data_IF_347653381740
#
_entry.id   IF_347653381740
#
_cell.length_a   1.000
_cell.length_b   1.000
_cell.length_c   1.000
_cell.angle_alpha   90.00
_cell.angle_beta   90.00
_cell.angle_gamma   90.00
#
_symmetry.space_group_name_H-M   'P 1'
#
loop_
_entity.id
_entity.type
_entity.pdbx_description
1 polymer ?
#
# COMPACT_ATOMS: atom_id res chain seq x y z
N UNK A 1 8.92 14.65 -62.57
CA UNK A 1 8.06 13.38 -62.14
C UNK A 1 8.92 13.40 -60.56
N UNK A 2 8.22 13.45 -59.82
CA UNK A 2 9.19 13.59 -58.52
C UNK A 2 8.67 12.76 -57.70
N UNK A 3 9.52 11.47 -58.08
CA UNK A 3 9.08 10.29 -56.63
C UNK A 3 9.19 10.59 -55.69
N UNK A 4 8.55 11.20 -54.52
CA UNK A 4 8.52 11.64 -53.14
C UNK A 4 8.70 10.19 -52.13
N UNK A 5 9.62 10.15 -51.64
CA UNK A 5 9.84 9.14 -50.76
C UNK A 5 9.09 8.69 -49.74
N UNK A 6 7.94 8.65 -49.33
CA UNK A 6 7.23 7.91 -48.55
C UNK A 6 7.97 6.86 -47.09
N UNK A 7 9.14 6.11 -47.88
CA UNK A 7 9.45 5.45 -47.00
C UNK A 7 10.35 6.11 -45.43
N UNK A 8 11.00 7.15 -46.02
CA UNK A 8 11.44 7.92 -44.43
C UNK A 8 11.33 8.26 -43.76
N UNK A 9 9.43 8.72 -43.67
CA UNK A 9 8.12 8.96 -42.76
C UNK A 9 8.00 7.71 -41.81
N UNK A 10 7.70 6.94 -42.31
CA UNK A 10 7.43 5.64 -41.94
C UNK A 10 8.53 4.88 -40.67
N UNK A 11 9.44 4.59 -41.04
CA UNK A 11 10.73 4.46 -40.63
C UNK A 11 11.17 5.11 -39.17
N UNK A 12 10.48 6.41 -39.24
CA UNK A 12 11.01 7.88 -38.35
C UNK A 12 10.02 7.28 -36.88
N UNK A 13 8.92 7.16 -37.61
CA UNK A 13 7.17 6.89 -36.59
C UNK A 13 7.37 5.79 -36.00
N UNK A 14 7.79 4.91 -37.03
CA UNK A 14 7.83 2.81 -36.42
C UNK A 14 9.18 3.19 -34.63
N UNK A 15 10.86 4.01 -35.46
CA UNK A 15 11.38 3.94 -34.37
C UNK A 15 10.97 5.10 -32.92
N UNK A 16 10.15 5.97 -33.20
CA UNK A 16 9.43 6.84 -32.44
C UNK A 16 8.72 6.01 -31.26
N UNK A 17 7.71 5.56 -31.99
CA UNK A 17 7.11 4.11 -30.84
C UNK A 17 8.21 3.53 -29.99
N UNK A 18 8.70 2.63 -30.83
CA UNK A 18 9.88 1.50 -30.73
C UNK A 18 10.32 2.58 -29.01
N UNK A 19 10.46 3.39 -28.57
CA UNK A 19 11.10 4.20 -27.69
C UNK A 19 9.84 4.60 -26.57
N UNK A 20 8.69 5.01 -27.32
CA UNK A 20 7.57 5.82 -26.32
C UNK A 20 6.94 5.09 -25.52
N UNK A 21 7.10 3.70 -26.22
CA UNK A 21 5.96 2.34 -25.74
C UNK A 21 6.75 1.90 -24.84
N UNK A 22 7.90 1.51 -24.24
CA UNK A 22 8.38 0.94 -23.33
C UNK A 22 8.02 1.65 -22.11
N UNK A 23 8.76 3.53 -22.85
CA UNK A 23 8.15 4.48 -21.41
C UNK A 23 7.27 4.82 -20.74
N UNK A 24 5.59 4.37 -21.80
CA UNK A 24 4.62 4.65 -21.20
C UNK A 24 3.92 3.30 -20.44
N UNK A 25 4.43 2.30 -21.01
CA UNK A 25 4.23 0.87 -20.19
C UNK A 25 4.60 1.18 -18.87
N UNK A 26 6.04 1.67 -18.61
CA UNK A 26 7.03 1.74 -17.10
C UNK A 26 6.01 2.77 -16.45
N UNK A 27 5.59 3.69 -16.92
CA UNK A 27 4.62 4.93 -15.81
C UNK A 27 3.75 3.99 -16.18
N UNK A 28 2.96 3.44 -16.82
CA UNK A 28 1.69 2.81 -16.22
C UNK A 28 2.09 2.27 -15.01
N UNK A 29 2.82 1.12 -15.11
CA UNK A 29 3.34 0.34 -13.98
C UNK A 29 3.78 0.86 -12.82
N UNK A 30 4.09 2.08 -13.01
CA UNK A 30 4.53 2.98 -11.83
C UNK A 30 3.48 3.34 -11.20
N UNK A 31 2.57 3.77 -11.76
CA UNK A 31 1.49 4.25 -11.31
C UNK A 31 0.04 2.84 -10.72
N UNK A 32 0.03 2.46 -11.23
CA UNK A 32 -0.60 0.89 -10.56
C UNK A 32 -0.24 0.89 -9.56
N UNK A 33 0.95 0.50 -9.33
CA UNK A 33 1.93 0.29 -8.24
C UNK A 33 1.96 1.08 -6.89
N UNK A 34 1.87 2.49 -6.81
CA UNK A 34 2.06 3.89 -6.30
C UNK A 34 0.38 3.88 -5.99
N UNK A 35 -0.20 3.04 -6.95
CA UNK A 35 -2.26 2.74 -6.34
C UNK A 35 -2.19 1.65 -5.61
N UNK A 36 -1.62 0.97 -5.48
CA UNK A 36 -1.63 -0.10 -4.86
C UNK A 36 -1.06 0.16 -2.79
N UNK A 37 0.17 1.05 -3.49
CA UNK A 37 0.64 1.15 -1.90
C UNK A 37 -0.37 2.03 -1.03
N UNK A 38 -0.60 3.53 -1.88
CA UNK A 38 -1.69 3.97 -1.02
C UNK A 38 -2.94 3.13 -0.50
N UNK A 39 -3.58 2.43 -1.39
CA UNK A 39 -4.62 1.74 -0.65
C UNK A 39 -4.24 0.77 0.28
N UNK A 40 -3.32 0.42 0.09
CA UNK A 40 -2.92 -0.75 1.62
C UNK A 40 -2.76 0.22 2.30
N UNK A 41 -2.18 1.75 2.36
CA UNK A 41 -2.22 2.37 3.29
C UNK A 41 -2.95 3.05 3.99
N UNK A 42 -3.88 2.91 2.99
CA UNK A 42 -5.27 3.60 3.56
C UNK A 42 -6.55 2.35 4.28
N UNK A 43 -6.05 1.40 3.67
CA UNK A 43 -6.60 0.07 4.33
C UNK A 43 -5.94 -0.17 6.20
N UNK A 44 -4.86 -0.08 5.73
CA UNK A 44 -3.98 0.02 7.18
C UNK A 44 -4.48 1.18 8.03
N UNK A 45 -4.45 2.27 7.92
CA UNK A 45 -4.75 3.67 8.71
C UNK A 45 -6.58 3.06 9.12
N UNK A 46 -7.33 2.74 8.25
CA UNK A 46 -8.68 2.37 8.26
C UNK A 46 -9.29 1.71 9.39
N UNK A 47 -7.92 0.46 9.61
CA UNK A 47 -8.08 -0.84 10.26
C UNK A 47 -7.50 -0.39 11.60
N UNK A 48 -6.61 0.25 11.79
CA UNK A 48 -5.88 0.86 13.30
C UNK A 48 -6.57 1.57 13.82
N UNK A 49 -7.29 2.56 13.02
CA UNK A 49 -8.78 3.70 13.41
C UNK A 49 -9.69 2.90 14.34
N UNK A 50 -10.56 1.99 13.71
CA UNK A 50 -11.59 0.95 13.95
C UNK A 50 -10.91 0.09 15.37
N UNK A 51 -10.11 -0.49 14.80
CA UNK A 51 -9.20 -1.38 15.89
C UNK A 51 -9.45 -0.95 17.46
N UNK A 52 -8.14 0.18 17.05
CA UNK A 52 -8.05 1.57 18.40
C UNK A 52 -9.71 2.27 19.15
N UNK A 53 -10.48 2.21 18.45
CA UNK A 53 -11.88 2.95 18.60
C UNK A 53 -12.61 1.36 19.41
N UNK A 54 -12.74 0.03 18.42
CA UNK A 54 -13.26 -0.85 19.78
C UNK A 54 -12.49 -1.64 20.83
N UNK A 55 -11.29 -1.40 21.14
CA UNK A 55 -10.23 -1.44 22.04
C UNK A 55 -10.71 -0.56 23.52
N UNK A 56 -11.19 0.97 22.72
CA UNK A 56 -11.21 1.81 23.32
C UNK A 56 -12.17 1.80 24.64
N UNK A 57 -13.27 0.79 24.25
CA UNK A 57 -14.44 1.05 24.56
C UNK A 57 -14.91 -0.74 25.60
N UNK A 58 -13.61 -1.02 24.99
CA UNK A 58 -13.56 -2.30 25.58
C UNK A 58 -13.35 -2.67 26.72
N UNK A 59 -13.99 -3.40 27.84
CA UNK A 59 -13.73 -3.34 29.14
C UNK A 59 -12.42 -4.85 29.72
N UNK A 60 -13.14 -5.66 28.47
CA UNK A 60 -12.16 -7.23 28.83
C UNK A 60 -11.09 -6.96 27.84
N UNK A 61 -10.24 -7.10 27.75
CA UNK A 61 -9.04 -7.16 26.95
C UNK A 61 -9.48 -6.97 25.81
N UNK A 62 -8.99 -5.19 26.07
CA UNK A 62 -9.15 -4.17 25.31
C UNK A 62 -8.16 -4.16 23.46
N UNK A 63 -6.88 -4.90 24.17
CA UNK A 63 -5.73 -4.81 23.29
C UNK A 63 -6.23 -6.45 22.03
N UNK A 64 -6.67 -7.24 22.43
CA UNK A 64 -7.10 -8.29 21.88
C UNK A 64 -8.01 -8.23 21.11
N UNK A 65 -8.98 -7.48 21.75
CA UNK A 65 -10.73 -6.69 20.83
C UNK A 65 -10.18 -6.04 19.90
N UNK A 66 -9.33 -5.09 20.00
CA UNK A 66 -8.68 -4.02 19.27
C UNK A 66 -7.80 -4.79 17.81
N UNK A 67 -7.10 -6.06 18.12
CA UNK A 67 -6.54 -6.95 17.23
C UNK A 67 -7.66 -7.41 16.57
N UNK A 68 -8.55 -8.37 16.99
CA UNK A 68 -9.58 -8.72 16.24
C UNK A 68 -10.82 -7.53 15.17
N UNK A 69 -10.86 -6.92 15.84
CA UNK A 69 -11.36 -5.90 14.93
C UNK A 69 -10.49 -4.89 13.51
N UNK A 70 -9.66 -4.65 13.78
CA UNK A 70 -8.47 -4.20 12.79
C UNK A 70 -8.19 -5.38 11.75
N UNK A 71 -8.03 -6.89 12.00
CA UNK A 71 -7.97 -7.92 11.50
C UNK A 71 -9.58 -8.02 10.30
N UNK A 72 -10.35 -7.87 11.39
CA UNK A 72 -11.63 -8.45 10.27
C UNK A 72 -12.05 -6.90 9.38
N UNK A 73 -11.33 -5.58 9.46
CA UNK A 73 -11.11 -4.97 8.31
C UNK A 73 -10.06 -4.95 7.43
N UNK A 74 -9.19 -6.11 7.60
CA UNK A 74 -8.23 -6.27 6.63
C UNK A 74 -8.66 -7.73 6.00
N UNK A 75 -8.93 -8.56 6.32
CA UNK A 75 -9.40 -10.19 6.20
C UNK A 75 -10.12 -9.88 4.63
N UNK A 76 -10.96 -8.68 4.20
CA UNK A 76 -11.01 -8.55 2.44
C UNK A 76 -10.50 -7.81 1.91
N UNK A 77 -9.01 -7.47 2.21
CA UNK A 77 -8.20 -6.82 1.71
C UNK A 77 -7.46 -7.56 0.85
N UNK A 78 -7.40 -7.76 -0.09
CA UNK A 78 -6.54 -8.59 -1.04
C UNK A 78 -4.91 -7.93 -1.40
N UNK A 79 -4.91 -6.88 -1.45
CA UNK A 79 -3.72 -5.90 -1.72
C UNK A 79 -2.63 -6.09 -0.65
N UNK A 80 -1.86 -6.28 -0.83
CA UNK A 80 -0.55 -6.20 0.28
C UNK A 80 -0.46 -7.58 1.57
N UNK A 81 0.26 -6.89 2.22
CA UNK A 81 0.51 -7.84 3.89
C UNK A 81 0.37 -6.90 4.87
N UNK A 82 -0.38 -7.22 5.78
CA UNK A 82 -0.64 -6.38 7.25
C UNK A 82 -0.39 -7.49 8.56
N UNK A 83 0.93 -6.82 9.04
CA UNK A 83 0.88 -7.38 9.95
C UNK A 83 0.30 -5.94 11.98
N UNK A 84 -0.51 -6.54 12.58
CA UNK A 84 -1.40 -5.56 13.40
C UNK A 84 -0.78 -5.92 14.85
N UNK A 85 -0.59 -4.89 15.40
CA UNK A 85 -0.33 -5.69 17.13
C UNK A 85 -1.08 -3.84 17.93
N UNK A 86 -1.31 -4.60 18.91
CA UNK A 86 -1.70 -3.26 19.85
C UNK A 86 -1.22 -3.43 21.47
N UNK A 87 -0.94 -2.07 22.16
CA UNK A 87 -0.84 -2.15 23.23
C UNK A 87 -1.44 -1.07 24.38
N UNK A 88 -1.39 -1.30 25.70
CA UNK A 88 -2.19 -0.51 26.24
C UNK A 88 -3.54 -0.64 27.10
N UNK A 89 -4.66 0.19 27.55
CA UNK A 89 -5.85 -0.37 27.84
C UNK A 89 -5.63 -1.19 29.39
N UNK A 90 -6.44 -1.41 30.07
CA UNK A 90 -6.80 -1.84 31.58
C UNK A 90 -6.98 -1.14 32.40
N UNK A 91 -7.52 0.10 32.22
CA UNK A 91 -7.86 0.97 33.45
C UNK A 91 -8.61 2.14 32.56
N UNK A 92 -9.45 3.17 33.18
CA UNK A 92 -9.76 4.49 32.41
C UNK A 92 -8.99 5.21 32.69
N UNK A 93 -9.00 5.93 31.36
CA UNK A 93 -8.23 6.94 30.48
C UNK A 93 -6.73 6.16 30.29
N UNK A 94 -6.74 4.84 30.43
CA UNK A 94 -5.30 4.51 29.51
C UNK A 94 -5.53 4.60 27.97
N UNK A 95 -4.75 4.90 27.15
CA UNK A 95 -4.16 4.53 25.77
C UNK A 95 -4.32 3.38 25.41
N UNK A 96 -5.26 2.99 24.14
CA UNK A 96 -5.19 1.90 23.62
C UNK A 96 -4.73 2.48 21.81
N UNK A 97 -3.17 1.56 21.95
CA UNK A 97 -2.58 1.97 20.77
C UNK A 97 -2.42 0.55 20.09
N UNK A 98 -2.91 0.63 18.51
CA UNK A 98 -3.05 -0.19 17.47
C UNK A 98 -1.96 0.33 16.50
N UNK A 99 -1.33 -0.42 15.86
CA UNK A 99 -0.26 -0.11 14.88
C UNK A 99 -0.28 -1.07 14.20
N UNK A 100 -0.64 -0.88 12.77
CA UNK A 100 -0.70 -1.78 11.51
C UNK A 100 0.22 -1.74 10.63
N UNK A 101 1.36 -2.21 10.35
CA UNK A 101 2.37 -2.42 9.28
C UNK A 101 1.95 -2.91 8.19
N UNK A 102 1.94 -2.57 7.13
CA UNK A 102 1.69 -3.13 6.03
C UNK A 102 2.78 -3.02 4.59
N UNK A 103 3.37 -3.53 3.84
CA UNK A 103 3.83 -3.60 3.01
C UNK A 103 3.30 -4.10 1.15
N UNK A 104 3.62 -3.75 0.35
CA UNK A 104 3.45 -4.33 -0.79
C UNK A 104 3.93 -4.37 -1.63
N UNK A 105 4.40 -5.54 -2.48
CA UNK A 105 5.38 -5.75 -3.71
C UNK A 105 5.86 -4.76 -4.32
N UNK A 106 6.92 -4.27 -4.63
CA UNK A 106 7.11 -3.39 -6.21
C UNK A 106 7.29 -4.42 -7.32
N UNK A 107 6.59 -4.15 -7.87
CA UNK A 107 6.76 -5.09 -8.97
C UNK A 107 7.78 -4.19 -9.83
N UNK A 108 7.98 -2.74 -9.97
CA UNK A 108 8.78 -1.77 -10.55
C UNK A 108 9.85 -1.96 -10.72
N UNK A 109 10.15 -2.46 -9.58
CA UNK A 109 11.54 -2.71 -8.98
C UNK A 109 12.08 -4.46 -9.10
N UNK A 110 11.13 -4.94 -9.41
CA UNK A 110 11.30 -6.56 -9.98
C UNK A 110 11.42 -6.62 -11.51
N UNK A 111 11.30 -5.58 -12.37
CA UNK A 111 11.53 -5.14 -13.33
C UNK A 111 12.92 -4.77 -14.05
N UNK A 112 12.78 -3.58 -12.82
CA UNK A 112 14.66 -2.88 -12.96
C UNK A 112 15.44 -4.10 -12.73
N UNK A 113 15.21 -4.76 -11.84
CA UNK A 113 16.15 -5.33 -10.96
C UNK A 113 16.51 -6.56 -12.30
N UNK A 114 15.69 -6.78 -13.01
CA UNK A 114 15.83 -7.96 -14.29
C UNK A 114 16.30 -7.55 -15.87
N UNK A 115 16.76 -6.04 -15.40
CA UNK A 115 17.41 -5.25 -16.58
C UNK A 115 18.90 -4.90 -16.12
N UNK A 116 19.10 -5.20 -14.91
CA UNK A 116 20.36 -5.08 -14.06
C UNK A 116 20.31 -3.79 -12.92
N UNK A 117 19.17 -3.58 -12.75
CA UNK A 117 19.12 -2.54 -11.37
C UNK A 117 19.41 -3.48 -9.87
N UNK A 118 19.19 -2.32 -8.78
CA UNK A 118 19.50 -2.77 -8.18
C UNK A 118 18.56 -3.61 -6.85
N UNK A 119 18.62 -3.22 -5.94
CA UNK A 119 17.53 -4.35 -4.81
C UNK A 119 15.73 -3.99 -5.02
N UNK A 120 15.19 -4.94 -5.03
CA UNK A 120 13.75 -4.54 -4.80
C UNK A 120 13.71 -4.13 -3.37
N UNK A 121 13.14 -3.14 -3.01
CA UNK A 121 12.43 -2.56 -1.74
C UNK A 121 11.01 -2.60 -2.03
N UNK A 122 10.16 -3.32 -1.21
CA UNK A 122 8.73 -3.22 -0.92
C UNK A 122 8.36 -2.25 -0.56
N UNK A 123 7.56 -1.33 -1.02
CA UNK A 123 6.23 -0.45 -0.65
C UNK A 123 5.63 -0.54 0.93
N UNK A 124 6.47 -0.15 1.88
CA UNK A 124 6.14 -0.99 3.23
C UNK A 124 5.90 0.90 4.01
N UNK A 125 4.83 0.72 5.20
CA UNK A 125 5.01 1.52 6.11
C UNK A 125 3.81 1.40 7.28
N UNK A 126 3.77 2.19 8.61
CA UNK A 126 2.83 1.89 9.23
C UNK A 126 1.69 3.30 9.33
N UNK A 127 0.78 2.25 10.13
CA UNK A 127 -0.50 3.42 10.55
C UNK A 127 -0.47 2.98 11.79
N UNK A 128 -0.67 4.23 12.84
CA UNK A 128 -1.00 4.19 14.32
C UNK A 128 -1.79 5.03 14.50
N UNK A 129 -2.83 3.75 15.08
CA UNK A 129 -4.44 4.96 15.95
C UNK A 129 -3.90 4.91 17.25
N UNK A 130 -4.50 5.83 17.92
CA UNK A 130 -4.25 5.87 19.57
C UNK A 130 -5.83 6.35 20.29
N UNK A 131 -6.22 5.88 20.69
CA UNK A 131 -7.57 6.20 21.49
C UNK A 131 -7.79 5.94 23.20
N UNK A 132 -8.31 6.96 23.89
CA UNK A 132 -8.64 6.97 25.34
C UNK A 132 -9.44 5.49 25.74
N UNK A 133 -8.95 4.61 26.46
CA UNK A 133 -10.13 3.95 27.18
C UNK A 133 -11.03 4.63 27.59
N UNK A 134 -12.67 4.66 27.32
CA UNK A 134 -13.65 5.26 28.12
C UNK A 134 -14.01 3.58 28.87
N UNK A 135 -13.58 4.57 30.16
CA UNK A 135 -14.59 3.34 31.48
C UNK A 135 -15.47 4.20 31.99
N UNK A 136 -16.79 3.25 32.68
CA UNK A 136 -17.72 3.52 34.02
C UNK A 136 -17.36 3.27 34.90
#
# INVERSE_FOLDING_TARGET
>A
MAWRRKGSEQGSSMAEAAITLPVVVLLTFAMVNLAMAWYAAVAASNAANYGARVGSVSQTNPTGNAVGAAQGRLDTITVGTYAISANGGGYRGAQVNVLVEWAVPNYIGSLITYIGGGDQMNFAGTALSTFRQEGW
#
